data_IF_399765482573
#
_entry.id   IF_399765482573
#
_cell.length_a   1.000
_cell.length_b   1.000
_cell.length_c   1.000
_cell.angle_alpha   90.00
_cell.angle_beta   90.00
_cell.angle_gamma   90.00
#
_symmetry.space_group_name_H-M   'P 1'
#
loop_
_entity.id
_entity.type
_entity.pdbx_description
1 polymer ?
#
# COMPACT_ATOMS: atom_id res chain seq x y z
N UNK A 1 12.02 9.61 -12.67
CA UNK A 1 11.88 8.31 -11.96
C UNK A 1 10.52 7.60 -13.58
N UNK A 2 9.53 9.02 -13.75
CA UNK A 2 8.98 8.78 -14.65
C UNK A 2 8.96 9.35 -16.24
N UNK A 3 8.91 9.09 -17.44
CA UNK A 3 8.99 9.94 -18.48
C UNK A 3 7.84 9.68 -18.77
N UNK A 4 6.99 10.75 -18.65
CA UNK A 4 5.25 10.57 -19.40
C UNK A 4 5.55 10.49 -20.77
N UNK A 5 4.43 10.13 -21.65
CA UNK A 5 4.69 10.06 -23.23
C UNK A 5 3.73 11.26 -23.36
N UNK A 6 3.15 12.03 -22.89
CA UNK A 6 1.94 13.35 -23.39
C UNK A 6 2.57 14.39 -22.51
N UNK A 7 2.48 15.91 -22.86
CA UNK A 7 3.25 16.97 -22.11
C UNK A 7 2.15 16.95 -21.10
N UNK A 8 0.89 16.93 -21.21
CA UNK A 8 -0.40 17.42 -20.22
C UNK A 8 -0.56 16.27 -18.88
N UNK A 9 0.96 15.12 -18.79
CA UNK A 9 0.15 13.93 -18.29
C UNK A 9 0.16 15.00 -16.64
N UNK A 10 0.73 15.42 -16.51
CA UNK A 10 0.04 16.00 -15.19
C UNK A 10 -1.12 16.80 -14.65
N UNK A 11 -1.76 17.60 -15.67
CA UNK A 11 -3.33 17.56 -15.67
C UNK A 11 -4.29 16.69 -15.65
N UNK A 12 -3.57 15.61 -16.90
CA UNK A 12 -4.14 14.24 -16.61
C UNK A 12 -4.03 13.49 -15.65
N UNK A 13 -3.48 13.55 -14.82
CA UNK A 13 -2.97 12.17 -13.85
C UNK A 13 -4.23 13.32 -12.47
N UNK A 14 -4.15 14.63 -12.62
CA UNK A 14 -5.15 15.43 -11.24
C UNK A 14 -6.68 15.07 -11.96
N UNK A 15 -6.73 15.15 -13.20
CA UNK A 15 -7.84 14.46 -13.68
C UNK A 15 -8.63 13.17 -13.30
N UNK A 16 -7.29 12.06 -13.61
CA UNK A 16 -7.72 11.19 -13.14
C UNK A 16 -7.92 10.68 -11.56
N UNK A 17 -7.59 11.56 -11.00
CA UNK A 17 -7.71 11.31 -8.90
C UNK A 17 -9.12 11.97 -9.08
N UNK A 18 -9.36 13.08 -9.44
CA UNK A 18 -10.67 13.57 -9.32
C UNK A 18 -11.63 12.95 -9.66
N UNK A 19 -12.05 12.06 -10.99
CA UNK A 19 -12.59 11.33 -11.46
C UNK A 19 -12.86 10.20 -10.77
N UNK A 20 -11.51 9.74 -10.08
CA UNK A 20 -12.02 8.96 -8.92
C UNK A 20 -12.20 9.15 -7.72
N UNK A 21 -12.45 10.15 -7.20
CA UNK A 21 -12.88 10.67 -5.89
C UNK A 21 -14.45 10.32 -6.28
N UNK A 22 -15.03 11.17 -7.64
CA UNK A 22 -16.36 10.67 -7.83
C UNK A 22 -17.25 9.74 -7.88
N UNK A 23 -16.37 8.44 -7.76
CA UNK A 23 -16.83 7.15 -7.43
C UNK A 23 -17.83 6.91 -5.85
N UNK A 24 -17.15 7.95 -5.07
CA UNK A 24 -17.50 7.75 -3.76
C UNK A 24 -16.85 6.55 -3.46
N UNK A 25 -17.87 6.23 -2.13
CA UNK A 25 -17.77 5.10 -1.55
C UNK A 25 -18.50 3.05 -2.61
N UNK A 26 -18.29 3.81 -3.31
CA UNK A 26 -19.00 2.45 -4.54
C UNK A 26 -18.00 1.79 -4.83
N UNK A 27 -17.03 2.35 -5.38
CA UNK A 27 -15.77 1.56 -5.29
C UNK A 27 -14.38 1.77 -4.78
N UNK A 28 -13.82 0.73 -4.58
CA UNK A 28 -12.18 0.65 -3.37
C UNK A 28 -11.19 1.18 -4.10
N UNK A 29 -10.99 2.54 -3.15
CA UNK A 29 -10.04 3.55 -4.17
C UNK A 29 -8.58 2.99 -3.43
N UNK A 30 -7.80 2.94 -4.07
CA UNK A 30 -6.07 2.67 -3.73
C UNK A 30 -5.07 3.47 -4.08
N UNK A 31 -4.25 4.59 -3.11
CA UNK A 31 -3.21 5.06 -3.64
C UNK A 31 -1.90 4.31 -3.41
N UNK A 32 -1.35 3.60 -4.68
CA UNK A 32 0.00 3.26 -4.38
C UNK A 32 1.38 3.77 -4.64
N UNK A 33 2.39 4.26 -3.97
CA UNK A 33 3.35 5.22 -3.85
C UNK A 33 4.49 4.17 -4.24
N UNK A 34 5.38 4.13 -5.14
CA UNK A 34 6.17 3.33 -5.24
C UNK A 34 7.38 4.54 -4.88
N UNK A 35 8.25 4.08 -3.28
CA UNK A 35 9.08 4.56 -3.17
C UNK A 35 10.40 4.21 -3.31
N UNK A 36 11.06 5.40 -3.48
CA UNK A 36 12.93 5.21 -3.86
C UNK A 36 13.41 6.02 -2.71
N UNK A 37 14.43 6.00 -2.85
CA UNK A 37 15.39 6.76 -1.64
C UNK A 37 15.98 7.63 -2.04
N UNK A 38 15.93 8.71 -1.46
CA UNK A 38 16.90 10.11 -1.94
C UNK A 38 16.33 10.71 -3.33
N UNK A 39 15.13 10.26 -3.95
CA UNK A 39 14.66 10.39 -5.25
C UNK A 39 12.93 10.56 -5.46
N UNK A 40 12.66 10.45 -4.26
CA UNK A 40 10.76 10.89 -4.31
C UNK A 40 9.84 10.43 -2.81
N UNK A 41 11.02 10.56 -1.74
CA UNK A 41 10.68 9.86 -0.20
C UNK A 41 10.82 11.60 0.50
N UNK A 42 10.94 12.74 -0.09
CA UNK A 42 10.75 13.90 0.83
C UNK A 42 9.85 14.44 0.65
N UNK A 43 8.69 15.25 -0.26
CA UNK A 43 7.45 15.94 -0.86
C UNK A 43 6.48 14.93 -0.31
N UNK A 44 6.45 14.81 1.36
CA UNK A 44 5.31 14.29 2.15
C UNK A 44 3.83 15.32 1.72
N UNK A 45 3.99 16.36 1.82
CA UNK A 45 2.64 17.31 1.21
C UNK A 45 2.88 17.38 0.24
N UNK A 46 3.24 17.56 -0.98
CA UNK A 46 2.77 16.92 -2.00
C UNK A 46 2.13 15.21 -2.37
N UNK A 47 2.04 14.50 -1.70
CA UNK A 47 1.91 13.24 -1.81
C UNK A 47 0.58 13.07 -0.52
N UNK A 48 0.73 14.18 0.24
CA UNK A 48 -0.72 14.04 1.39
C UNK A 48 -2.15 15.20 0.64
N UNK A 49 -1.58 15.98 -0.40
CA UNK A 49 -2.20 16.52 -1.55
C UNK A 49 -3.17 15.88 -2.46
N UNK A 50 -2.18 14.43 -3.05
CA UNK A 50 -2.88 13.95 -3.92
C UNK A 50 -3.75 12.56 -3.52
N UNK A 51 -3.63 12.23 -2.27
CA UNK A 51 -4.08 11.37 -1.74
C UNK A 51 -5.86 12.37 -1.33
N UNK A 52 -5.46 13.06 -0.56
CA UNK A 52 -6.63 13.94 -0.28
C UNK A 52 -7.56 14.11 -1.21
N UNK A 53 -7.20 14.85 -2.92
CA UNK A 53 -7.89 14.69 -4.32
C UNK A 53 -7.96 13.56 -4.48
N UNK A 54 -7.57 12.17 -4.48
CA UNK A 54 -8.12 10.95 -4.87
C UNK A 54 -9.44 10.42 -3.56
N UNK A 55 -9.40 11.47 -2.42
CA UNK A 55 -10.24 10.67 -1.52
C UNK A 55 -9.83 8.88 -1.40
N UNK A 56 -8.62 8.87 -1.50
CA UNK A 56 -8.25 7.22 -1.71
C UNK A 56 -8.62 6.61 -0.16
N UNK A 57 -9.13 5.45 -0.19
CA UNK A 57 -9.74 4.85 0.87
C UNK A 57 -8.67 3.74 1.63
N UNK A 58 -7.35 3.61 0.59
CA UNK A 58 -5.92 3.02 1.09
C UNK A 58 -4.83 3.89 0.78
N UNK A 59 -3.80 3.55 1.56
CA UNK A 59 -2.51 4.12 0.88
C UNK A 59 -1.32 2.79 1.55
N UNK A 60 -1.10 2.50 -0.34
CA UNK A 60 0.41 1.53 0.07
C UNK A 60 1.07 1.93 -0.52
N UNK A 61 2.20 2.12 0.30
CA UNK A 61 3.21 2.25 0.37
C UNK A 61 4.32 1.29 0.23
N UNK A 62 4.93 1.45 -1.00
CA UNK A 62 6.04 0.19 -1.34
C UNK A 62 7.50 0.75 -1.70
N UNK A 63 8.28 0.16 -1.40
CA UNK A 63 9.75 -0.16 -1.78
C UNK A 63 10.00 -0.52 -3.28
N UNK A 64 10.65 0.41 -4.10
CA UNK A 64 11.13 0.23 -5.25
C UNK A 64 12.23 -0.92 -5.07
N UNK A 65 11.89 -2.40 -5.71
CA UNK A 65 12.64 -3.39 -5.73
C UNK A 65 13.71 -3.19 -6.81
N UNK A 66 14.95 -3.67 -7.06
CA UNK A 66 15.83 -3.61 -7.71
C UNK A 66 15.98 -4.73 -8.73
N UNK A 67 15.65 -4.11 -9.94
CA UNK A 67 15.37 -5.16 -11.11
C UNK A 67 16.37 -4.82 -12.16
N UNK A 68 17.76 -4.77 -11.82
CA UNK A 68 18.77 -4.81 -12.92
C UNK A 68 18.75 -3.42 -13.56
N UNK A 69 18.61 -1.96 -13.16
CA UNK A 69 18.37 -0.73 -14.06
C UNK A 69 19.92 -0.72 -14.06
N UNK A 70 19.40 0.18 -15.26
CA UNK A 70 20.59 1.12 -16.45
C UNK A 70 20.77 1.93 -15.33
N UNK A 71 22.10 2.23 -15.03
CA UNK A 71 22.47 2.81 -13.82
C UNK A 71 22.13 4.33 -14.75
N UNK A 72 23.41 4.08 -16.23
CA UNK A 72 23.66 5.23 -17.08
C UNK A 72 22.43 5.62 -17.80
N UNK A 73 21.27 5.10 -17.90
CA UNK A 73 20.13 5.38 -18.33
C UNK A 73 19.07 5.89 -17.25
N UNK A 74 19.42 5.76 -15.67
CA UNK A 74 18.34 5.97 -15.10
C UNK A 74 18.74 6.88 -13.76
N UNK A 75 20.16 6.91 -13.78
CA UNK A 75 20.87 7.75 -12.35
C UNK A 75 21.13 6.57 -11.10
N UNK A 76 19.63 5.39 -11.20
CA UNK A 76 19.27 4.32 -10.47
C UNK A 76 20.12 3.22 -9.91
N UNK A 77 20.66 3.30 -8.59
CA UNK A 77 21.09 1.74 -8.26
C UNK A 77 20.47 1.41 -7.16
N UNK A 78 21.08 0.11 -6.53
CA UNK A 78 20.46 -0.75 -5.44
C UNK A 78 20.53 0.26 -3.93
N UNK A 79 21.48 0.99 -3.79
CA UNK A 79 21.22 2.44 -2.79
C UNK A 79 19.80 2.67 -2.70
N UNK A 80 19.33 3.26 -3.79
CA UNK A 80 17.99 3.65 -4.16
C UNK A 80 17.02 3.26 -4.03
N UNK A 81 17.15 1.66 -3.30
CA UNK A 81 16.10 0.83 -2.93
C UNK A 81 15.83 0.83 -1.38
N UNK A 82 14.84 1.76 -1.01
CA UNK A 82 14.47 1.78 0.53
C UNK A 82 14.45 0.56 1.50
N UNK A 83 15.09 0.84 2.66
CA UNK A 83 14.75 -0.34 3.25
C UNK A 83 13.10 -0.86 4.26
N UNK A 84 12.91 -1.20 4.97
CA UNK A 84 11.82 -1.57 5.66
C UNK A 84 11.41 -0.62 6.46
N UNK A 85 12.12 -0.37 7.35
CA UNK A 85 12.19 1.33 8.26
C UNK A 85 11.15 2.45 7.39
N UNK A 86 13.07 2.43 6.14
CA UNK A 86 12.32 3.62 5.16
C UNK A 86 11.29 3.54 4.97
N UNK A 87 10.00 2.63 4.96
CA UNK A 87 8.90 2.65 4.29
C UNK A 87 7.93 3.34 5.32
N UNK A 88 7.94 2.51 6.48
CA UNK A 88 7.44 2.19 8.08
C UNK A 88 7.12 4.32 8.17
N UNK A 89 8.52 4.75 8.39
CA UNK A 89 8.92 5.99 8.60
C UNK A 89 8.45 6.71 8.04
N UNK A 90 7.78 6.59 6.46
CA UNK A 90 7.81 7.63 5.63
C UNK A 90 5.93 7.23 5.51
N UNK A 91 5.47 5.85 6.00
CA UNK A 91 4.06 5.71 5.83
C UNK A 91 3.84 6.97 7.05
N UNK A 92 4.05 6.59 8.07
CA UNK A 92 3.98 7.57 9.67
C UNK A 92 4.07 8.87 9.15
N UNK A 93 5.22 9.33 8.44
CA UNK A 93 4.68 10.69 7.97
C UNK A 93 4.08 11.31 6.76
N UNK A 94 3.18 10.41 6.01
CA UNK A 94 2.11 10.63 5.19
C UNK A 94 0.86 10.68 6.15
N UNK A 95 0.83 9.37 7.69
CA UNK A 95 -0.32 9.64 8.10
C UNK A 95 -0.62 10.64 9.17
N UNK A 96 0.49 11.75 9.96
CA UNK A 96 0.57 12.65 10.46
C UNK A 96 0.58 13.82 9.78
N UNK A 97 0.51 13.60 8.51
CA UNK A 97 0.64 15.15 7.30
C UNK A 97 -0.93 15.14 6.71
N UNK A 98 -1.69 13.75 7.02
CA UNK A 98 -2.93 13.83 6.54
C UNK A 98 -3.91 14.11 7.95
N UNK A 99 -3.39 14.38 9.06
CA UNK A 99 -4.10 15.13 10.17
C UNK A 99 -5.02 14.17 11.26
N UNK A 100 -4.54 12.92 10.45
CA UNK A 100 -4.73 11.53 11.60
C UNK A 100 -5.82 11.12 11.04
N UNK A 101 -5.95 11.31 9.61
CA UNK A 101 -7.65 10.66 8.72
C UNK A 101 -7.65 8.89 8.29
N UNK A 102 -5.91 8.82 8.43
CA UNK A 102 -6.08 7.69 8.63
C UNK A 102 -5.19 6.87 9.50
N UNK A 103 -4.62 5.29 8.70
CA UNK A 103 -4.44 4.70 10.33
C UNK A 103 -3.25 3.57 9.45
N UNK A 104 -2.11 3.10 9.88
CA UNK A 104 -1.04 2.29 9.47
C UNK A 104 -2.10 0.89 10.11
N UNK A 105 -2.35 0.15 9.21
CA UNK A 105 -3.16 -0.83 9.99
C UNK A 105 -2.11 -2.23 9.31
N UNK A 106 -1.54 -2.16 8.75
CA UNK A 106 -0.82 -3.50 7.70
C UNK A 106 0.74 -3.02 7.69
N UNK A 107 1.82 -4.00 7.70
CA UNK A 107 2.86 -3.82 6.74
C UNK A 107 3.01 -5.45 6.29
N UNK A 108 3.87 -5.52 5.63
CA UNK A 108 4.59 -6.66 4.77
C UNK A 108 6.04 -6.63 4.63
N UNK A 109 7.03 -7.26 5.86
CA UNK A 109 8.09 -6.43 5.58
C UNK A 109 8.94 -7.58 4.49
N UNK A 110 8.66 -8.68 3.63
CA UNK A 110 9.17 -9.40 2.78
C UNK A 110 8.82 -8.42 1.27
N UNK A 111 7.73 -8.17 1.43
CA UNK A 111 7.31 -7.02 0.06
C UNK A 111 8.01 -5.83 0.59
N UNK A 112 8.46 -5.06 1.43
CA UNK A 112 8.68 -3.66 1.93
C UNK A 112 7.42 -2.97 1.82
N UNK A 113 6.31 -3.58 2.22
CA UNK A 113 5.30 -2.35 2.00
C UNK A 113 4.54 -2.13 3.37
N UNK A 114 3.72 -1.04 3.24
CA UNK A 114 3.11 -0.34 4.46
C UNK A 114 1.41 -0.35 3.85
N UNK A 115 0.46 -0.32 4.67
CA UNK A 115 -0.85 -0.08 3.91
C UNK A 115 -1.31 1.19 4.76
N UNK A 116 -1.86 1.81 4.77
CA UNK A 116 -2.74 2.90 5.30
C UNK A 116 -4.05 3.12 4.97
N UNK A 117 -4.98 3.18 5.87
CA UNK A 117 -6.16 3.11 5.86
C UNK A 117 -7.25 4.26 6.41
N UNK A 118 -7.90 4.47 5.43
CA UNK A 118 -9.18 5.89 5.90
C UNK A 118 -9.72 5.37 6.99
N UNK A 119 -9.82 5.83 8.42
CA UNK A 119 -10.82 5.79 9.66
C UNK A 119 -11.81 5.77 8.92
N UNK A 120 -12.42 4.94 10.10
CA UNK A 120 -13.55 4.39 9.65
C UNK A 120 -13.90 2.68 8.91
N UNK A 121 -12.69 2.54 8.10
CA UNK A 121 -13.08 1.31 7.30
C UNK A 121 -12.03 0.06 8.09
N UNK A 122 -11.86 0.39 9.08
CA UNK A 122 -11.08 -1.19 9.76
C UNK A 122 -11.21 -2.37 9.43
N UNK A 123 -12.97 -2.31 9.59
CA UNK A 123 -13.83 -3.96 9.33
C UNK A 123 -13.76 -4.28 7.82
N UNK A 124 -13.62 -3.11 6.95
CA UNK A 124 -13.78 -3.33 5.76
C UNK A 124 -12.05 -3.72 4.87
N UNK A 125 -11.35 -4.05 5.47
CA UNK A 125 -10.11 -4.09 4.22
C UNK A 125 -9.24 -5.44 3.95
N UNK A 126 -9.27 -6.43 4.15
CA UNK A 126 -9.09 -7.57 3.46
C UNK A 126 -10.06 -8.46 3.05
N UNK A 127 -10.11 -8.80 1.93
CA UNK A 127 -11.36 -9.10 0.61
C UNK A 127 -11.56 -10.73 1.05
N UNK A 128 -12.74 -10.83 1.29
CA UNK A 128 -13.25 -12.18 1.48
C UNK A 128 -13.83 -12.87 0.14
N UNK A 129 -12.75 -13.45 -0.74
CA UNK A 129 -12.45 -13.46 -1.60
C UNK A 129 -14.47 -14.85 -1.96
N UNK A 130 -14.57 -15.42 -1.18
CA UNK A 130 -16.02 -16.34 -0.90
C UNK A 130 -16.78 -15.59 -1.10
N UNK A 131 -16.86 -14.13 -0.44
CA UNK A 131 -17.82 -13.79 -0.36
C UNK A 131 -17.65 -12.67 -2.40
N UNK A 132 -16.69 -12.23 -2.39
CA UNK A 132 -16.33 -11.68 -3.56
C UNK A 132 -17.02 -12.38 -4.87
N UNK A 133 -16.41 -13.77 -4.62
CA UNK A 133 -16.64 -14.96 -5.56
C UNK A 133 -18.36 -14.86 -5.89
N UNK A 134 -19.10 -15.13 -4.93
CA UNK A 134 -20.37 -14.95 -4.84
C UNK A 134 -21.20 -13.86 -5.58
N UNK A 135 -20.77 -12.53 -4.87
CA UNK A 135 -21.49 -11.53 -5.75
C UNK A 135 -21.10 -11.01 -7.19
N UNK A 136 -19.57 -11.23 -7.93
CA UNK A 136 -18.90 -11.18 -8.53
C UNK A 136 -19.36 -12.08 -10.05
N UNK A 137 -19.43 -13.49 -9.35
CA UNK A 137 -20.01 -14.47 -10.64
C UNK A 137 -21.04 -14.86 -10.68
N UNK A 138 -22.16 -14.44 -9.63
CA UNK A 138 -23.61 -14.56 -10.42
C UNK A 138 -24.33 -13.21 -11.03
N UNK A 139 -23.56 -12.28 -11.05
CA UNK A 139 -23.59 -11.01 -11.40
C UNK A 139 -22.94 -10.76 -12.95
N UNK A 140 -22.07 -11.19 -12.99
CA UNK A 140 -21.05 -11.14 -14.69
C UNK A 140 -21.51 -11.53 -15.10
N UNK A 141 -22.44 -13.00 -15.92
CA UNK A 141 -22.89 -13.06 -16.81
C UNK A 141 -24.99 -12.74 -16.96
N UNK A 142 -25.25 -11.78 -16.22
CA UNK A 142 -26.17 -11.21 -16.70
C UNK A 142 -26.17 -9.93 -17.27
N UNK A 143 -26.64 -9.62 -18.23
CA UNK A 143 -26.23 -8.17 -18.96
C UNK A 143 -26.36 -7.00 -18.20
N UNK A 144 -26.69 -7.19 -16.98
CA UNK A 144 -26.65 -6.01 -16.15
C UNK A 144 -25.15 -6.13 -15.27
N UNK A 145 -23.92 -5.74 -16.16
CA UNK A 145 -22.60 -5.31 -15.81
C UNK A 145 -22.53 -4.06 -14.99
N UNK A 146 -23.51 -3.25 -14.88
CA UNK A 146 -23.58 -2.19 -14.09
C UNK A 146 -24.07 -2.90 -12.76
N UNK A 147 -24.33 -3.79 -12.37
CA UNK A 147 -24.63 -4.03 -10.78
C UNK A 147 -23.35 -4.53 -9.68
N UNK A 148 -22.08 -5.01 -10.65
CA UNK A 148 -20.95 -4.57 -10.02
C UNK A 148 -20.27 -3.57 -9.81
N UNK A 149 -20.97 -2.60 -10.17
CA UNK A 149 -20.54 -1.02 -9.67
C UNK A 149 -21.36 -0.65 -8.66
N UNK A 150 -22.09 -1.53 -8.28
CA UNK A 150 -23.19 -1.25 -6.99
C UNK A 150 -22.65 -1.99 -5.98
N UNK A 151 -22.27 -3.11 -5.74
CA UNK A 151 -21.78 -3.84 -4.42
C UNK A 151 -20.94 -2.77 -3.71
N UNK A 152 -21.31 -2.59 -2.73
CA UNK A 152 -20.03 -1.74 -1.57
C UNK A 152 -19.25 -2.51 -1.57
N UNK A 153 -17.97 -2.09 -1.49
CA UNK A 153 -16.39 -3.31 -1.07
C UNK A 153 -17.33 -3.92 0.44
N UNK A 154 -17.37 -3.22 1.03
CA UNK A 154 -17.89 -3.73 2.72
C UNK A 154 -18.40 -5.06 2.72
N UNK A 155 -19.61 -5.14 1.86
CA UNK A 155 -20.18 -6.26 1.79
C UNK A 155 -19.50 -7.76 1.07
N UNK A 156 -18.54 -7.90 0.49
CA UNK A 156 -16.71 -8.64 0.35
C UNK A 156 -15.66 -7.84 1.27
N UNK A 157 -15.84 -7.42 2.18
CA UNK A 157 -14.69 -7.16 3.05
C UNK A 157 -14.61 -7.52 4.21
N UNK A 158 -13.94 -7.48 5.29
CA UNK A 158 -13.66 -8.33 6.48
C UNK A 158 -12.67 -7.74 7.40
N UNK A 159 -12.39 -7.19 8.40
CA UNK A 159 -11.18 -6.63 8.99
C UNK A 159 -9.97 -7.99 8.53
N UNK A 160 -8.73 -7.05 8.83
CA UNK A 160 -7.41 -7.91 8.93
C UNK A 160 -7.15 -9.14 9.86
N UNK A 161 -6.80 -9.98 9.59
CA UNK A 161 -6.70 -11.33 10.35
C UNK A 161 -5.53 -10.82 11.35
N UNK A 162 -5.70 -11.00 12.36
CA UNK A 162 -4.64 -10.73 13.46
C UNK A 162 -2.74 -10.58 13.23
N UNK A 163 -2.47 -11.56 12.23
CA UNK A 163 -0.92 -11.09 11.96
C UNK A 163 -0.81 -10.70 10.60
N UNK A 164 -1.68 -10.04 9.89
CA UNK A 164 -1.62 -9.38 9.09
C UNK A 164 -1.72 -7.68 9.53
N UNK A 165 -1.92 -7.60 10.62
CA UNK A 165 -2.01 -6.33 11.72
C UNK A 165 -0.70 -5.55 11.95
N UNK A 166 -0.20 -4.25 11.37
CA UNK A 166 0.83 -3.78 11.67
C UNK A 166 1.78 -3.87 13.06
N UNK A 167 0.66 -3.80 13.83
CA UNK A 167 1.07 -4.35 15.45
C UNK A 167 1.33 -6.08 15.59
N UNK A 168 1.79 -6.92 14.66
CA UNK A 168 1.96 -8.58 14.88
C UNK A 168 3.01 -8.40 14.46
N UNK A 169 3.75 -9.46 15.71
CA UNK A 169 5.31 -10.01 15.61
C UNK A 169 5.55 -10.63 14.07
N UNK A 170 4.09 -10.87 13.53
CA UNK A 170 4.62 -11.43 12.19
C UNK A 170 5.02 -10.48 10.88
N UNK A 171 4.86 -9.27 11.24
CA UNK A 171 5.01 -8.15 9.98
C UNK A 171 4.48 -8.67 9.16
N UNK A 172 2.83 -9.02 8.72
CA UNK A 172 2.35 -9.43 7.56
C UNK A 172 2.82 -10.83 6.87
N UNK A 173 3.66 -11.60 7.88
CA UNK A 173 3.77 -12.94 6.81
C UNK A 173 2.77 -13.22 7.50
N UNK A 174 2.26 -14.04 6.75
CA UNK A 174 1.22 -15.42 7.28
C UNK A 174 1.71 -16.60 7.69
N UNK A 175 1.33 -16.88 8.68
CA UNK A 175 1.55 -18.38 9.22
C UNK A 175 1.39 -19.49 8.66
N UNK A 176 0.36 -19.56 7.91
CA UNK A 176 0.47 -21.12 7.18
C UNK A 176 1.76 -20.70 6.10
N UNK A 177 2.78 -19.64 6.01
CA UNK A 177 3.70 -19.90 4.78
C UNK A 177 5.19 -20.35 5.89
N UNK A 178 5.47 -21.33 5.38
CA UNK A 178 7.19 -21.63 5.52
C UNK A 178 8.01 -20.38 5.15
N UNK A 179 8.82 -19.75 6.26
CA UNK A 179 9.24 -18.69 5.48
C UNK A 179 10.94 -19.91 5.40
N UNK A 180 11.42 -19.74 4.05
CA UNK A 180 13.32 -19.95 3.82
C UNK A 180 13.86 -19.00 4.01
N UNK A 181 14.99 -19.52 4.79
CA UNK A 181 15.77 -18.45 4.79
C UNK A 181 17.25 -18.43 4.79
N UNK A 182 18.08 -17.95 3.53
CA UNK A 182 19.51 -18.17 3.56
C UNK A 182 20.63 -17.61 4.27
N UNK A 183 20.02 -17.08 5.73
CA UNK A 183 20.99 -16.00 6.66
C UNK A 183 21.30 -16.68 7.39
N UNK A 184 23.02 -16.75 7.63
CA UNK A 184 23.60 -17.03 8.97
C UNK A 184 22.98 -16.71 9.96
N UNK A 185 23.29 -17.16 10.76
CA UNK A 185 22.70 -17.39 12.43
C UNK A 185 23.23 -15.65 12.88
N UNK A 186 24.27 -15.06 12.32
CA UNK A 186 24.20 -13.75 13.39
C UNK A 186 23.72 -13.00 12.66
N UNK A 187 23.32 -13.27 10.90
CA UNK A 187 22.36 -12.26 10.36
C UNK A 187 20.61 -12.68 11.05
N UNK A 188 20.40 -13.56 11.44
CA UNK A 188 19.19 -13.95 11.92
C UNK A 188 19.33 -13.22 13.64
N UNK A 189 20.35 -13.38 14.15
CA UNK A 189 20.18 -12.73 15.25
C UNK A 189 20.14 -11.00 15.41
N UNK A 190 21.30 -10.77 14.39
CA UNK A 190 20.84 -8.85 13.65
C UNK A 190 19.63 -8.45 14.13
N UNK A 191 18.81 -9.70 12.69
CA UNK A 191 17.63 -8.82 12.43
C UNK A 191 16.19 -9.04 13.50
N UNK A 192 16.57 -10.08 13.98
CA UNK A 192 15.39 -9.94 15.50
C UNK A 192 15.68 -8.92 16.94
N UNK A 193 16.99 -8.75 16.79
CA UNK A 193 17.58 -7.45 17.96
C UNK A 193 16.99 -6.21 17.20
N UNK A 194 17.06 -6.35 15.67
CA UNK A 194 16.32 -5.18 15.10
C UNK A 194 14.64 -4.92 15.37
N UNK A 195 14.38 -5.94 15.08
CA UNK A 195 13.03 -5.63 15.21
C UNK A 195 12.25 -6.16 17.01
N UNK A 196 13.47 -6.37 17.73
CA UNK A 196 12.57 -6.36 18.71
C UNK A 196 13.46 -4.58 19.48
N UNK A 197 13.67 -4.12 18.90
CA UNK A 197 13.68 -2.75 18.97
C UNK A 197 12.86 -1.57 18.65
N UNK A 198 11.93 -1.90 17.53
CA UNK A 198 10.97 -1.50 16.68
C UNK A 198 9.46 -1.70 17.64
N UNK A 199 9.55 -2.78 18.32
CA UNK A 199 8.17 -3.34 19.39
C UNK A 199 8.46 -2.04 20.59
N UNK A 200 9.30 -1.92 20.62
CA UNK A 200 9.35 -0.54 21.93
C UNK A 200 9.15 0.55 22.04
N UNK A 201 8.75 0.98 20.75
CA UNK A 201 8.10 2.60 20.02
C UNK A 201 6.47 2.13 20.05
#
# INVERSE_FOLDING_TARGET
>A
VDRPLFKDYWERLLASLEAAAEKGDSQRKVARLTLLKDVNDEDIFGYAKLIDLMKADFIEVKGATYAGWDRDATGLTMANCPYFDDIINFAQKIECELGGEYALLAVHEHSCSALLVRRGLQEAVWIDFDKFNEFVVDHYDKEESSLLMRVPFSEYSRALPDWAQSTSASLGMDPHHTRVTELTVEQLEARENAKAALQRF
#
